data_IF_161257781887
#
_entry.id   IF_161257781887
#
_cell.length_a   1.000
_cell.length_b   1.000
_cell.length_c   1.000
_cell.angle_alpha   90.00
_cell.angle_beta   90.00
_cell.angle_gamma   90.00
#
_symmetry.space_group_name_H-M   'P 1'
#
loop_
_entity.id
_entity.type
_entity.pdbx_description
1 polymer ?
#
# COMPACT_ATOMS: atom_id res chain seq x y z
N UNK A 1 8.38 -6.73 60.27
CA UNK A 1 6.80 -7.29 60.25
C UNK A 1 6.57 -8.18 59.09
N UNK A 2 6.17 -9.42 59.98
CA UNK A 2 6.12 -10.49 58.46
C UNK A 2 5.06 -9.71 57.09
N UNK A 3 5.37 -10.34 55.82
CA UNK A 3 4.41 -10.40 55.22
C UNK A 3 3.14 -11.58 55.13
N UNK A 4 2.14 -11.62 54.68
CA UNK A 4 1.01 -12.43 54.61
C UNK A 4 0.88 -12.73 53.42
N UNK A 5 0.35 -13.75 52.83
CA UNK A 5 -0.11 -14.30 51.64
C UNK A 5 -1.37 -13.84 51.54
N UNK A 6 -1.58 -13.49 49.76
CA UNK A 6 -3.03 -12.90 49.80
C UNK A 6 -3.59 -14.40 48.95
N UNK A 7 -4.41 -14.57 49.39
CA UNK A 7 -5.46 -15.68 48.87
C UNK A 7 -5.82 -15.74 47.46
N UNK A 8 -5.76 -16.50 46.47
CA UNK A 8 -6.42 -16.99 45.49
C UNK A 8 -7.66 -17.32 45.13
N UNK A 9 -8.31 -16.84 44.46
CA UNK A 9 -9.97 -16.97 43.97
C UNK A 9 -10.80 -18.38 43.67
N UNK A 10 -11.29 -18.86 44.66
CA UNK A 10 -11.92 -20.71 44.25
C UNK A 10 -12.91 -20.55 42.57
N UNK A 11 -12.35 -21.45 41.99
CA UNK A 11 -12.96 -21.85 40.96
C UNK A 11 -14.19 -22.65 40.83
N UNK A 12 -15.55 -21.95 40.31
CA UNK A 12 -16.97 -22.85 40.49
C UNK A 12 -16.75 -23.94 39.61
N UNK A 13 -17.87 -24.76 40.19
CA UNK A 13 -18.09 -26.50 39.92
C UNK A 13 -18.77 -26.65 38.68
N UNK A 14 -17.97 -27.44 37.86
CA UNK A 14 -18.93 -28.05 36.61
C UNK A 14 -20.03 -28.84 36.83
N UNK A 15 -20.94 -28.40 36.25
CA UNK A 15 -22.02 -29.28 36.28
C UNK A 15 -21.79 -30.74 35.46
N UNK A 16 -21.71 -31.67 36.09
CA UNK A 16 -21.52 -33.03 34.83
C UNK A 16 -22.81 -33.74 34.64
N UNK A 17 -23.56 -33.61 33.59
CA UNK A 17 -24.86 -34.29 32.53
C UNK A 17 -24.79 -34.05 31.47
N UNK A 18 -23.92 -35.20 30.63
CA UNK A 18 -24.28 -35.65 29.28
C UNK A 18 -23.92 -36.76 28.88
N UNK A 19 -24.72 -38.04 28.80
CA UNK A 19 -23.83 -39.43 28.27
C UNK A 19 -22.87 -39.45 27.82
N UNK A 20 -22.46 -40.61 27.72
CA UNK A 20 -20.73 -40.96 27.87
C UNK A 20 -21.18 -41.54 26.08
N UNK A 21 -20.13 -41.34 25.31
CA UNK A 21 -19.76 -41.68 23.70
C UNK A 21 -18.96 -42.41 23.81
N UNK A 22 -19.64 -44.46 23.19
CA UNK A 22 -18.54 -45.26 23.26
C UNK A 22 -17.15 -44.75 22.14
N UNK A 23 -16.26 -46.45 22.68
CA UNK A 23 -14.64 -45.70 22.04
C UNK A 23 -15.01 -46.07 20.72
N UNK A 24 -14.53 -45.42 19.66
CA UNK A 24 -14.27 -45.34 18.00
C UNK A 24 -13.07 -46.57 18.15
N UNK A 25 -13.76 -47.56 17.51
CA UNK A 25 -12.75 -48.50 16.83
C UNK A 25 -11.65 -47.48 15.43
N UNK A 26 -10.40 -48.06 15.32
CA UNK A 26 -9.56 -47.29 14.40
C UNK A 26 -9.80 -46.93 12.94
N UNK A 27 -10.45 -46.41 11.61
CA UNK A 27 -10.38 -46.26 10.55
C UNK A 27 -9.42 -47.46 10.19
N UNK A 28 -9.45 -48.09 9.51
CA UNK A 28 -8.56 -49.26 8.34
C UNK A 28 -8.06 -47.74 7.25
N UNK A 29 -6.87 -48.19 7.31
CA UNK A 29 -5.69 -47.72 6.10
C UNK A 29 -6.35 -47.77 4.96
N UNK A 30 -6.80 -46.88 4.67
CA UNK A 30 -6.83 -46.10 3.38
C UNK A 30 -6.09 -45.47 2.30
N UNK A 31 -5.47 -46.39 1.34
CA UNK A 31 -4.61 -46.04 0.83
C UNK A 31 -4.72 -44.83 -0.08
N UNK A 32 -4.32 -43.32 0.48
CA UNK A 32 -4.26 -42.16 -0.23
C UNK A 32 -3.16 -42.56 -1.85
N UNK A 33 -3.97 -41.89 -2.77
CA UNK A 33 -3.32 -42.10 -3.99
C UNK A 33 -2.64 -40.80 -4.07
N UNK A 34 -1.25 -40.31 -4.12
CA UNK A 34 -0.50 -39.55 -4.24
C UNK A 34 -1.11 -37.94 -4.79
N UNK A 35 -1.93 -37.95 -5.26
CA UNK A 35 -3.50 -36.91 -6.02
C UNK A 35 -3.90 -36.27 -5.08
N UNK A 36 -4.28 -36.50 -3.92
CA UNK A 36 -5.41 -36.47 -2.46
C UNK A 36 -4.12 -35.32 -2.10
N UNK A 37 -3.40 -36.04 -1.70
CA UNK A 37 -2.41 -35.09 -1.12
C UNK A 37 -2.34 -33.40 -1.38
N UNK A 38 -2.30 -32.71 -2.25
CA UNK A 38 -1.96 -31.86 -3.11
C UNK A 38 -3.40 -30.60 -3.03
N UNK A 39 -4.48 -31.72 -2.87
CA UNK A 39 -5.92 -30.90 -3.30
C UNK A 39 -6.46 -30.30 -2.15
N UNK A 40 -5.97 -30.74 -0.73
CA UNK A 40 -6.64 -29.94 0.82
C UNK A 40 -5.91 -29.26 1.26
N UNK A 41 -4.13 -28.68 0.83
CA UNK A 41 -3.26 -28.24 1.32
C UNK A 41 -3.43 -26.75 1.14
N UNK A 42 -3.18 -25.76 1.76
CA UNK A 42 -3.05 -24.48 1.92
C UNK A 42 -1.68 -24.06 0.55
N UNK A 43 -2.00 -23.34 -0.29
CA UNK A 43 -0.40 -23.22 -1.22
C UNK A 43 0.21 -22.50 -0.53
N UNK A 44 -0.57 -21.69 0.64
CA UNK A 44 0.45 -20.75 1.35
C UNK A 44 1.87 -21.78 2.08
N UNK A 45 1.69 -22.92 2.30
CA UNK A 45 2.43 -23.68 3.37
C UNK A 45 3.51 -24.55 2.38
N UNK A 46 3.23 -23.97 0.58
CA UNK A 46 4.06 -24.81 -0.12
C UNK A 46 4.98 -24.10 -0.36
N UNK A 47 6.53 -24.74 -0.24
CA UNK A 47 8.08 -24.73 -0.58
C UNK A 47 8.30 -25.00 -1.93
N UNK A 48 9.09 -24.16 -3.10
CA UNK A 48 9.37 -24.50 -4.31
C UNK A 48 9.20 -25.84 -4.48
N UNK A 49 9.90 -26.71 -3.93
CA UNK A 49 10.50 -28.30 -4.02
C UNK A 49 8.57 -28.82 -4.24
N UNK A 50 7.60 -28.34 -3.31
CA UNK A 50 6.60 -28.94 -3.15
C UNK A 50 5.77 -28.78 -4.26
N UNK A 51 6.15 -26.96 -4.82
CA UNK A 51 5.37 -27.03 -6.49
C UNK A 51 5.98 -27.72 -7.46
N UNK A 52 7.62 -28.27 -7.50
CA UNK A 52 8.05 -28.98 -8.86
C UNK A 52 6.89 -29.78 -8.45
N UNK A 53 7.42 -30.58 -7.12
CA UNK A 53 6.27 -31.84 -6.43
C UNK A 53 5.42 -32.17 -7.51
N UNK A 54 4.54 -30.89 -7.00
CA UNK A 54 2.82 -31.06 -7.88
C UNK A 54 2.84 -30.57 -9.16
N UNK A 55 4.21 -29.99 -10.06
CA UNK A 55 4.24 -29.91 -11.86
C UNK A 55 4.43 -31.41 -11.95
N UNK A 56 5.69 -32.04 -11.49
CA UNK A 56 5.75 -33.26 -11.64
C UNK A 56 4.80 -34.35 -12.16
N UNK A 57 4.00 -34.28 -10.41
CA UNK A 57 2.62 -34.99 -10.59
C UNK A 57 1.81 -34.67 -11.79
N UNK A 58 1.56 -33.38 -12.02
CA UNK A 58 0.70 -33.22 -13.14
C UNK A 58 0.90 -33.19 -14.33
N UNK A 59 2.21 -34.03 -14.35
CA UNK A 59 2.66 -34.41 -15.89
C UNK A 59 4.24 -33.00 -16.69
N UNK A 60 3.92 -32.50 -15.96
CA UNK A 60 5.22 -31.46 -16.15
C UNK A 60 6.79 -31.42 -15.91
N UNK A 61 7.22 -32.81 -16.14
CA UNK A 61 8.35 -33.40 -16.08
C UNK A 61 9.41 -33.05 -16.48
N UNK A 62 9.71 -31.92 -17.31
CA UNK A 62 10.96 -31.66 -17.43
C UNK A 62 11.68 -30.95 -17.16
N UNK A 63 13.36 -31.84 -16.34
CA UNK A 63 13.91 -30.70 -15.63
C UNK A 63 13.96 -29.24 -15.37
N UNK A 64 14.26 -28.86 -16.80
CA UNK A 64 14.23 -27.27 -17.16
C UNK A 64 13.58 -26.42 -16.78
N UNK A 65 12.15 -27.17 -17.00
CA UNK A 65 10.92 -26.83 -16.48
C UNK A 65 10.94 -26.49 -15.00
N UNK A 66 11.30 -27.29 -14.11
CA UNK A 66 11.37 -27.66 -12.24
C UNK A 66 12.37 -26.95 -12.33
N UNK A 67 13.78 -26.73 -12.72
CA UNK A 67 14.87 -25.42 -12.47
C UNK A 67 14.25 -24.48 -12.49
N UNK A 68 12.90 -23.77 -13.38
CA UNK A 68 12.57 -22.67 -13.09
C UNK A 68 12.40 -22.50 -12.19
N UNK A 69 11.33 -22.80 -11.18
CA UNK A 69 10.63 -22.69 -10.51
C UNK A 69 11.69 -22.79 -9.10
N UNK A 70 12.33 -23.83 -9.02
CA UNK A 70 13.54 -23.81 -8.00
C UNK A 70 14.29 -22.59 -7.98
N UNK A 71 15.11 -22.32 -9.43
CA UNK A 71 15.91 -20.92 -8.84
C UNK A 71 15.20 -19.61 -9.28
N UNK A 72 14.22 -19.53 -9.44
CA UNK A 72 13.45 -18.41 -9.47
C UNK A 72 12.27 -18.60 -7.67
N UNK A 73 12.76 -19.65 -6.52
CA UNK A 73 11.92 -20.00 -5.45
C UNK A 73 10.54 -19.64 -5.38
N UNK A 74 10.08 -19.58 -6.57
CA UNK A 74 8.46 -19.59 -7.21
C UNK A 74 7.68 -20.71 -5.54
N UNK A 75 7.25 -20.46 -4.18
CA UNK A 75 6.57 -21.14 -3.73
C UNK A 75 5.06 -21.15 -4.20
N UNK A 76 4.24 -21.79 -3.24
CA UNK A 76 2.98 -22.00 -3.50
C UNK A 76 1.97 -21.15 -3.51
N UNK A 77 2.08 -19.87 -2.90
CA UNK A 77 1.44 -19.13 -3.17
C UNK A 77 1.39 -17.69 -4.35
N UNK A 78 2.48 -17.77 -5.02
CA UNK A 78 2.54 -16.86 -6.49
C UNK A 78 1.88 -17.91 -7.64
N UNK A 79 1.22 -19.36 -7.14
CA UNK A 79 0.86 -20.11 -8.40
C UNK A 79 -0.43 -19.37 -8.76
N UNK A 80 -1.41 -19.20 -8.09
CA UNK A 80 -2.49 -18.10 -8.47
C UNK A 80 -2.46 -17.02 -9.46
N UNK A 81 -1.10 -16.26 -9.51
CA UNK A 81 -1.02 -14.70 -9.89
C UNK A 81 0.15 -15.22 -11.24
N UNK A 82 0.35 -16.59 -11.37
CA UNK A 82 1.57 -16.85 -12.66
C UNK A 82 0.10 -16.04 -13.86
N UNK A 83 0.62 -15.98 -15.56
CA UNK A 83 -0.33 -15.52 -16.45
C UNK A 83 0.89 -16.41 -17.34
N UNK A 84 -0.21 -16.57 -19.07
CA UNK A 84 1.08 -17.22 -19.80
C UNK A 84 2.13 -15.60 -20.30
N UNK A 85 2.12 -14.75 -19.82
CA UNK A 85 3.60 -13.79 -20.50
C UNK A 85 4.58 -14.44 -19.52
N UNK A 86 3.96 -14.34 -18.22
CA UNK A 86 4.98 -14.70 -16.85
C UNK A 86 5.63 -15.82 -17.37
N UNK A 87 5.51 -17.07 -17.73
CA UNK A 87 5.69 -18.42 -17.87
C UNK A 87 6.42 -18.17 -19.04
N UNK A 88 6.31 -17.15 -19.68
CA UNK A 88 7.09 -17.17 -20.89
C UNK A 88 8.41 -16.52 -20.70
N UNK A 89 8.49 -15.35 -19.33
CA UNK A 89 9.40 -14.52 -19.13
C UNK A 89 10.61 -15.45 -18.22
N UNK A 90 9.71 -16.09 -17.82
CA UNK A 90 10.43 -17.36 -16.87
C UNK A 90 11.10 -18.69 -17.64
N UNK A 91 11.15 -18.87 -18.60
CA UNK A 91 11.76 -19.24 -19.85
C UNK A 91 11.04 -20.99 -20.23
N UNK A 92 9.40 -20.22 -20.33
CA UNK A 92 8.83 -21.96 -20.73
C UNK A 92 8.65 -21.28 -21.98
N UNK A 93 9.09 -22.02 -23.15
CA UNK A 93 8.73 -21.40 -24.28
C UNK A 93 7.77 -22.12 -24.97
N UNK A 94 7.72 -23.07 -24.52
CA UNK A 94 6.50 -23.72 -25.19
C UNK A 94 5.03 -23.45 -24.86
N UNK A 95 4.07 -22.24 -25.71
CA UNK A 95 2.87 -22.07 -25.74
C UNK A 95 1.95 -22.81 -25.20
N UNK A 96 2.09 -24.53 -25.50
CA UNK A 96 1.06 -25.30 -25.16
C UNK A 96 0.82 -25.75 -23.61
N UNK A 97 2.81 -26.13 -23.44
CA UNK A 97 2.64 -26.26 -21.74
C UNK A 97 2.57 -24.72 -21.17
N UNK A 98 2.36 -23.73 -21.12
CA UNK A 98 2.34 -22.52 -20.49
C UNK A 98 0.55 -22.69 -19.97
N UNK A 99 -0.22 -22.70 -20.91
CA UNK A 99 -1.62 -22.71 -21.20
C UNK A 99 -2.10 -24.08 -20.58
N UNK A 100 -1.47 -25.22 -20.44
CA UNK A 100 -1.53 -26.48 -19.74
C UNK A 100 -1.45 -26.04 -18.30
N UNK A 101 -0.19 -25.57 -18.04
CA UNK A 101 0.24 -24.87 -16.51
C UNK A 101 -0.86 -24.08 -16.06
N UNK A 102 -1.42 -22.93 -16.66
CA UNK A 102 -2.02 -22.09 -16.33
C UNK A 102 -3.28 -23.28 -15.88
N UNK A 103 -3.81 -23.70 -16.81
CA UNK A 103 -5.22 -24.92 -16.46
C UNK A 103 -5.08 -25.88 -15.88
N UNK A 104 -3.61 -26.11 -15.11
CA UNK A 104 -3.90 -27.15 -14.04
C UNK A 104 -3.91 -25.94 -12.02
N UNK A 105 -3.25 -24.57 -12.77
CA UNK A 105 -2.86 -23.91 -11.84
C UNK A 105 -4.89 -23.38 -11.39
N UNK A 106 -5.92 -23.15 -12.14
CA UNK A 106 -7.11 -23.13 -12.31
C UNK A 106 -7.93 -24.14 -11.47
N UNK A 107 -7.24 -25.40 -11.63
CA UNK A 107 -7.85 -26.51 -11.36
C UNK A 107 -7.38 -26.54 -9.41
N UNK A 108 -6.81 -25.94 -8.71
CA UNK A 108 -6.63 -25.38 -7.72
C UNK A 108 -7.63 -25.31 -6.73
N UNK A 109 -7.98 -25.37 -5.83
CA UNK A 109 -8.84 -24.86 -4.12
C UNK A 109 -8.79 -23.53 -4.35
N UNK A 110 -7.61 -22.90 -4.20
CA UNK A 110 -7.33 -21.70 -3.96
C UNK A 110 -7.31 -20.61 -5.34
N UNK A 111 -7.82 -20.01 -5.38
CA UNK A 111 -8.08 -18.61 -6.05
C UNK A 111 -7.32 -17.28 -5.90
N UNK A 112 -7.26 -16.67 -6.94
CA UNK A 112 -6.24 -15.26 -6.83
C UNK A 112 -7.12 -14.69 -5.54
N UNK A 113 -8.37 -14.79 -5.65
CA UNK A 113 -9.19 -13.70 -4.25
C UNK A 113 -8.88 -14.63 -2.79
N UNK A 114 -8.95 -15.48 -2.90
CA UNK A 114 -9.20 -16.57 -1.83
C UNK A 114 -7.68 -16.34 -0.96
N UNK A 115 -6.62 -15.56 -1.36
CA UNK A 115 -5.18 -14.87 -1.11
C UNK A 115 -4.74 -13.71 -0.67
N UNK A 116 -6.83 -12.97 -0.99
CA UNK A 116 -6.47 -11.31 -0.96
C UNK A 116 -6.58 -11.49 0.52
N UNK A 117 -6.40 -10.10 1.13
CA UNK A 117 -5.84 -9.94 2.76
C UNK A 117 -7.41 -8.62 2.63
N UNK A 118 -8.60 -9.10 3.44
CA UNK A 118 -9.28 -8.09 4.06
C UNK A 118 -9.24 -7.67 5.32
N UNK A 119 -8.74 -6.30 5.18
CA UNK A 119 -8.91 -5.04 6.24
C UNK A 119 -10.58 -4.80 6.67
N UNK A 120 -10.81 -4.21 7.28
CA UNK A 120 -12.27 -3.43 7.78
C UNK A 120 -11.84 -1.93 7.95
N UNK A 121 -11.46 -1.18 7.37
CA UNK A 121 -11.76 0.47 7.79
C UNK A 121 -12.94 0.87 7.96
N UNK A 122 -13.05 1.57 9.04
CA UNK A 122 -14.38 2.60 8.68
C UNK A 122 -14.31 3.69 8.18
N UNK A 123 -13.71 3.50 7.37
CA UNK A 123 -13.49 5.18 6.39
C UNK A 123 -14.01 4.60 4.92
N UNK A 124 -13.79 3.39 4.60
CA UNK A 124 -13.95 2.59 3.54
C UNK A 124 -14.56 1.17 3.16
N UNK A 125 -14.88 1.03 4.74
CA UNK A 125 -15.49 -0.34 4.51
C UNK A 125 -14.40 -1.69 4.52
N UNK A 126 -14.97 -2.77 3.67
CA UNK A 126 -13.67 -3.87 3.42
C UNK A 126 -12.68 -3.25 2.17
N UNK A 127 -11.25 -3.65 2.21
CA UNK A 127 -10.65 -3.07 1.38
C UNK A 127 -9.88 -4.33 1.20
N UNK A 128 -9.72 -4.74 -0.18
CA UNK A 128 -8.73 -5.78 -0.22
C UNK A 128 -7.26 -5.62 -0.85
N UNK A 129 -6.35 -6.07 -0.29
CA UNK A 129 -4.99 -6.31 -0.76
C UNK A 129 -4.43 -7.24 -1.43
N UNK A 130 -4.11 -7.37 -2.33
CA UNK A 130 -2.69 -8.18 -2.90
C UNK A 130 -1.50 -8.81 -2.12
N UNK A 131 -1.16 -9.93 -1.73
CA UNK A 131 -0.49 -10.64 -1.35
C UNK A 131 0.88 -10.07 -1.66
N UNK A 132 2.13 -9.05 -2.42
CA UNK A 132 2.62 -8.22 -2.09
C UNK A 132 2.16 -7.14 -1.39
N UNK A 133 1.21 -6.53 -1.66
CA UNK A 133 1.18 -5.17 -0.76
C UNK A 133 1.62 -5.78 0.75
N UNK A 134 0.88 -6.82 1.11
CA UNK A 134 0.75 -7.41 2.90
C UNK A 134 2.12 -7.25 3.42
N UNK A 135 2.74 -8.32 2.16
CA UNK A 135 4.46 -8.20 2.25
C UNK A 135 5.19 -6.96 2.85
N UNK A 136 4.59 -6.05 2.37
CA UNK A 136 4.77 -4.73 2.27
C UNK A 136 4.89 -4.17 4.03
N UNK A 137 3.44 -4.39 4.22
CA UNK A 137 2.47 -3.75 5.14
C UNK A 137 2.75 -4.74 6.17
N UNK A 138 3.40 -5.99 6.42
CA UNK A 138 3.81 -6.52 7.37
C UNK A 138 5.56 -6.78 7.57
N UNK A 139 6.29 -5.38 7.13
CA UNK A 139 7.05 -5.46 7.68
C UNK A 139 7.79 -3.95 9.05
N UNK A 140 8.63 -4.17 9.51
CA UNK A 140 8.91 -3.28 10.70
C UNK A 140 9.24 -2.11 10.04
N UNK A 141 9.70 -1.59 8.74
CA UNK A 141 9.42 -0.21 8.25
C UNK A 141 7.96 0.07 8.07
N UNK A 142 7.34 0.00 7.60
CA UNK A 142 5.87 -0.21 7.75
C UNK A 142 4.87 -0.20 8.88
N UNK A 143 4.84 -0.99 9.25
CA UNK A 143 4.64 -1.16 11.02
C UNK A 143 4.65 -0.39 11.90
N UNK A 144 5.88 0.74 12.03
CA UNK A 144 5.95 1.73 12.52
C UNK A 144 4.92 2.76 12.79
N UNK A 145 4.28 2.85 11.49
CA UNK A 145 3.17 4.15 11.27
C UNK A 145 2.23 4.02 11.99
N UNK A 146 2.18 2.82 13.09
CA UNK A 146 0.86 2.63 13.89
C UNK A 146 1.68 3.54 14.62
N UNK A 147 2.60 4.11 15.21
CA UNK A 147 3.21 4.78 16.25
C UNK A 147 3.38 6.51 16.40
N UNK A 148 2.59 7.15 14.66
CA UNK A 148 2.95 8.08 14.58
C UNK A 148 1.43 8.80 14.17
N UNK A 149 1.12 9.63 15.14
CA UNK A 149 0.17 10.40 14.87
C UNK A 149 -0.31 11.46 13.82
N UNK A 150 -1.53 10.66 12.99
CA UNK A 150 -1.76 11.72 11.88
C UNK A 150 -1.36 13.27 11.96
N UNK A 151 -2.35 13.82 13.47
CA UNK A 151 -2.58 14.93 12.73
C UNK A 151 -1.89 15.44 14.26
N UNK A 152 -0.13 14.73 14.79
CA UNK A 152 0.71 15.22 16.00
C UNK A 152 -0.15 15.82 16.97
N UNK A 153 0.69 16.66 17.32
CA UNK A 153 -0.13 17.38 18.73
C UNK A 153 -2.08 18.07 18.74
N UNK A 154 -2.44 17.92 17.64
CA UNK A 154 -3.80 17.70 17.01
C UNK A 154 -4.66 16.50 18.19
N UNK A 155 -4.49 15.40 18.28
CA UNK A 155 -4.92 14.61 19.46
C UNK A 155 -4.83 15.33 20.75
N UNK A 156 -4.27 16.23 21.09
CA UNK A 156 -4.30 16.70 22.45
C UNK A 156 -5.94 18.36 22.57
N UNK A 157 -5.87 18.74 21.07
CA UNK A 157 -7.13 19.65 21.26
C UNK A 157 -8.13 18.87 21.03
N UNK A 158 -7.64 17.72 20.14
CA UNK A 158 -9.25 17.11 19.33
C UNK A 158 -8.86 15.34 19.90
N UNK A 159 -9.85 14.94 20.63
CA UNK A 159 -9.47 13.76 21.61
C UNK A 159 -10.00 12.53 20.81
N UNK A 160 -10.71 12.55 19.90
CA UNK A 160 -11.14 11.75 18.57
C UNK A 160 -9.75 11.79 17.55
N UNK A 161 -9.12 12.86 17.02
CA UNK A 161 -7.47 12.50 16.45
C UNK A 161 -6.53 11.51 16.88
N UNK A 162 -7.03 10.22 17.20
CA UNK A 162 -6.03 9.27 17.73
C UNK A 162 -5.88 8.47 16.77
N UNK A 163 -5.75 8.50 15.73
CA UNK A 163 -5.75 7.69 14.47
C UNK A 163 -3.92 8.22 13.80
N UNK A 164 -3.46 7.14 13.49
CA UNK A 164 -2.01 7.28 13.00
C UNK A 164 -1.88 7.01 11.30
N UNK A 165 -0.65 7.67 11.11
CA UNK A 165 -0.06 7.62 9.55
C UNK A 165 -0.54 5.98 9.33
N UNK A 166 -0.48 4.89 9.62
CA UNK A 166 -0.76 3.61 9.33
C UNK A 166 -2.01 3.29 8.65
N UNK A 167 -3.03 3.54 9.30
CA UNK A 167 -4.57 2.90 8.51
C UNK A 167 -4.86 4.17 7.20
N UNK A 168 -4.23 5.26 7.62
CA UNK A 168 -3.82 6.27 6.51
C UNK A 168 -3.21 5.83 5.21
N UNK A 169 -2.23 5.62 5.30
CA UNK A 169 -1.28 4.71 4.35
C UNK A 169 -2.28 3.60 3.60
N UNK A 170 -2.50 2.31 4.39
CA UNK A 170 -3.87 1.88 4.21
C UNK A 170 -4.77 2.49 3.22
N UNK A 171 -5.45 3.29 3.65
CA UNK A 171 -6.49 3.90 2.77
C UNK A 171 -6.27 4.99 1.47
N UNK A 172 -4.76 5.36 1.37
CA UNK A 172 -4.33 5.99 0.40
C UNK A 172 -3.48 4.25 -0.85
N UNK A 173 -3.42 4.06 -0.33
CA UNK A 173 -2.88 2.44 -1.43
C UNK A 173 -4.78 1.51 -2.09
N UNK A 174 -5.34 1.99 -1.33
CA UNK A 174 -6.83 1.43 -1.45
C UNK A 174 -7.36 2.19 -2.38
N UNK A 175 -6.88 3.61 -2.45
CA UNK A 175 -7.71 4.39 -3.42
C UNK A 175 -7.26 4.79 -4.59
N UNK A 176 -5.96 4.53 -4.75
CA UNK A 176 -4.90 4.39 -5.49
C UNK A 176 -5.30 3.54 -5.99
N UNK A 177 -5.14 2.16 -5.88
CA UNK A 177 -5.86 1.23 -6.55
C UNK A 177 -7.06 1.34 -7.27
N UNK A 178 -8.12 1.73 -6.47
CA UNK A 178 -9.61 2.01 -7.06
C UNK A 178 -9.75 2.84 -8.30
N UNK A 179 -8.83 4.05 -8.02
CA UNK A 179 -8.57 5.03 -9.04
C UNK A 179 -8.39 4.39 -10.34
N UNK A 180 -7.09 3.90 -10.33
CA UNK A 180 -6.13 3.36 -11.28
C UNK A 180 -6.60 2.25 -12.53
N UNK A 181 -7.53 1.03 -11.34
CA UNK A 181 -8.26 0.27 -12.01
C UNK A 181 -9.55 0.73 -12.65
N UNK A 182 -10.21 2.00 -12.26
CA UNK A 182 -11.63 2.39 -13.07
C UNK A 182 -11.34 2.90 -14.25
N UNK A 183 -9.79 3.87 -14.05
CA UNK A 183 -8.95 3.92 -15.46
C UNK A 183 -8.76 3.10 -16.08
N UNK A 184 -8.33 1.84 -15.80
CA UNK A 184 -7.90 0.82 -16.98
C UNK A 184 -8.97 0.32 -17.56
N UNK A 185 -10.00 0.27 -16.83
CA UNK A 185 -11.42 -0.98 -17.11
C UNK A 185 -12.12 0.22 -17.95
N UNK A 186 -12.27 1.51 -17.90
CA UNK A 186 -13.08 2.32 -18.65
C UNK A 186 -12.37 2.82 -20.00
N UNK A 187 -11.19 2.49 -20.32
CA UNK A 187 -9.58 2.77 -21.20
C UNK A 187 -8.94 1.96 -21.43
N UNK A 188 -9.20 0.87 -21.89
CA UNK A 188 -8.34 -0.32 -22.44
C UNK A 188 -7.00 0.14 -23.11
N UNK A 189 -7.34 0.98 -24.11
CA UNK A 189 -6.13 1.81 -24.93
C UNK A 189 -5.42 1.92 -24.25
N UNK A 190 -5.57 2.29 -22.58
CA UNK A 190 -4.48 3.30 -22.04
C UNK A 190 -3.16 2.17 -22.03
N UNK A 191 -3.06 1.06 -21.55
CA UNK A 191 -3.07 -0.20 -21.63
C UNK A 191 -1.76 -0.34 -19.98
N UNK A 192 -2.76 -0.20 -19.13
CA UNK A 192 -2.32 -0.14 -18.21
C UNK A 192 -2.31 -1.85 -17.45
N UNK A 193 -1.63 -1.82 -16.96
CA UNK A 193 -1.18 -3.43 -16.37
C UNK A 193 -1.23 -3.56 -14.91
N UNK A 194 -1.10 -4.69 -14.69
CA UNK A 194 -1.31 -5.32 -13.48
C UNK A 194 -0.68 -5.05 -12.54
N UNK A 195 1.22 -4.68 -13.23
CA UNK A 195 2.20 -4.63 -12.83
C UNK A 195 1.86 -3.00 -12.94
N UNK A 196 1.06 -2.11 -13.25
CA UNK A 196 1.31 -0.78 -13.14
C UNK A 196 0.31 -0.30 -12.02
N UNK A 197 -0.69 -1.66 -11.74
CA UNK A 197 -1.43 -1.10 -10.73
C UNK A 197 -1.31 -1.23 -9.66
N UNK A 198 -0.09 -2.43 -9.59
CA UNK A 198 0.41 -2.62 -8.11
C UNK A 198 1.40 -1.81 -8.00
N UNK A 199 2.30 -0.91 -8.71
CA UNK A 199 3.31 -0.15 -8.69
C UNK A 199 2.44 1.34 -7.88
N UNK A 200 1.31 1.36 -8.54
CA UNK A 200 0.51 2.57 -8.05
C UNK A 200 0.31 2.52 -6.73
N UNK A 201 -0.33 1.41 -6.38
CA UNK A 201 -1.13 0.83 -4.68
C UNK A 201 0.50 0.90 -3.98
N UNK A 202 1.55 0.30 -4.79
CA UNK A 202 2.47 0.38 -3.57
C UNK A 202 2.68 1.99 -3.05
N UNK A 203 2.77 2.58 -4.15
CA UNK A 203 3.36 4.20 -3.85
C UNK A 203 2.61 5.12 -2.87
N UNK A 204 1.41 4.80 -2.96
CA UNK A 204 -0.08 4.91 -2.21
C UNK A 204 0.42 4.18 -1.44
N UNK A 205 0.78 3.04 -0.62
CA UNK A 205 0.68 2.82 0.39
C UNK A 205 2.29 3.33 0.98
N UNK A 206 3.37 3.88 0.14
CA UNK A 206 4.51 3.79 0.84
C UNK A 206 4.95 5.62 0.88
N UNK A 207 4.02 6.59 0.81
CA UNK A 207 4.26 7.96 0.41
C UNK A 207 4.47 8.32 1.64
N UNK A 208 3.78 7.68 2.74
CA UNK A 208 3.93 8.28 3.93
C UNK A 208 5.23 7.98 5.03
N UNK A 209 6.06 7.18 4.13
CA UNK A 209 7.18 5.87 5.24
C UNK A 209 8.28 6.83 5.67
N UNK A 210 7.93 8.39 5.37
CA UNK A 210 9.37 9.08 5.75
C UNK A 210 8.84 10.26 7.16
N UNK A 211 7.06 9.92 7.49
CA UNK A 211 7.21 10.87 9.04
C UNK A 211 7.73 10.55 9.55
N UNK A 212 8.34 11.20 10.82
CA UNK A 212 9.04 11.18 12.13
C UNK A 212 7.59 11.49 12.73
N UNK A 213 8.08 11.35 14.34
CA UNK A 213 7.42 11.80 15.38
C UNK A 213 6.20 12.61 15.13
N UNK A 214 4.91 12.88 15.29
CA UNK A 214 4.28 14.04 15.18
C UNK A 214 4.39 13.95 13.57
N UNK A 215 4.59 13.41 13.03
CA UNK A 215 4.06 13.90 11.33
C UNK A 215 4.51 15.09 11.15
N UNK A 216 3.87 16.09 10.84
CA UNK A 216 4.56 17.31 10.31
C UNK A 216 5.08 18.18 11.11
N UNK A 217 5.23 18.29 12.29
CA UNK A 217 6.07 19.04 13.09
C UNK A 217 7.41 18.37 13.22
N UNK A 218 7.45 17.00 13.02
CA UNK A 218 9.34 16.48 12.77
C UNK A 218 9.85 17.27 11.49
N UNK A 219 9.51 16.91 9.96
CA UNK A 219 9.58 17.73 8.90
C UNK A 219 9.61 19.17 8.64
N UNK A 220 8.66 19.53 9.41
CA UNK A 220 8.20 21.57 9.22
C UNK A 220 8.65 22.06 10.27
N UNK A 221 8.92 21.49 11.22
CA UNK A 221 9.26 22.28 12.23
C UNK A 221 10.79 21.96 13.03
N UNK A 222 11.08 21.09 13.83
CA UNK A 222 12.54 20.17 14.46
C UNK A 222 13.20 19.89 13.00
N UNK A 223 13.16 19.41 12.20
CA UNK A 223 14.48 19.19 11.72
C UNK A 223 14.96 20.74 11.02
N UNK A 224 14.37 21.72 10.42
CA UNK A 224 14.58 23.02 10.04
C UNK A 224 15.32 23.72 11.13
N UNK A 225 15.04 23.46 12.40
CA UNK A 225 15.41 24.15 13.54
C UNK A 225 16.30 23.48 14.01
N UNK A 226 16.32 21.94 14.43
CA UNK A 226 17.82 21.62 14.69
C UNK A 226 19.05 21.56 13.71
N UNK A 227 18.67 20.98 12.04
CA UNK A 227 19.22 21.22 11.02
C UNK A 227 19.41 22.13 10.24
N UNK A 228 19.26 23.60 10.25
CA UNK A 228 18.72 24.66 9.00
C UNK A 228 19.67 24.22 7.92
N UNK A 229 20.91 24.01 7.82
CA UNK A 229 21.44 23.63 6.67
C UNK A 229 20.90 22.14 5.85
N UNK A 230 20.02 21.61 6.69
CA UNK A 230 19.48 20.42 5.58
C UNK A 230 18.29 20.77 5.08
N UNK A 231 18.31 20.61 4.24
CA UNK A 231 16.41 20.62 3.59
C UNK A 231 16.51 19.40 3.33
N UNK A 232 15.41 18.91 4.22
CA UNK A 232 14.72 17.57 4.55
C UNK A 232 12.97 18.15 4.28
N UNK A 233 12.39 16.98 3.72
CA UNK A 233 11.15 16.64 3.38
C UNK A 233 10.66 15.01 4.12
N UNK A 234 9.84 14.94 4.28
CA UNK A 234 9.25 13.38 4.70
C UNK A 234 9.04 12.57 3.81
N UNK A 235 8.85 13.06 2.10
CA UNK A 235 8.97 12.69 0.79
C UNK A 235 10.06 12.09 0.76
N UNK A 236 11.10 12.33 1.08
CA UNK A 236 12.36 11.82 0.89
C UNK A 236 12.65 11.28 1.67
N UNK A 237 12.42 10.98 3.30
CA UNK A 237 12.34 9.59 3.95
C UNK A 237 11.54 8.73 3.31
N UNK A 238 10.18 8.82 3.14
CA UNK A 238 9.45 7.70 2.42
C UNK A 238 10.30 7.03 1.15
N UNK A 239 11.11 7.77 0.04
CA UNK A 239 11.90 6.77 -0.92
C UNK A 239 13.12 6.11 -0.14
N UNK A 240 13.65 7.00 0.57
CA UNK A 240 15.15 6.41 1.18
C UNK A 240 14.15 5.40 2.64
N UNK A 241 13.03 5.25 3.07
CA UNK A 241 12.42 4.21 3.90
C UNK A 241 12.30 2.86 2.91
N UNK A 242 11.66 3.52 2.06
CA UNK A 242 10.96 2.29 0.61
C UNK A 242 12.22 1.28 0.21
N UNK A 243 13.50 2.32 0.17
CA UNK A 243 14.22 1.55 -0.41
C UNK A 243 14.97 0.32 0.75
N UNK A 244 14.72 0.90 1.76
CA UNK A 244 15.48 0.66 3.01
C UNK A 244 14.71 -1.00 3.35
N UNK A 245 13.24 -0.81 3.25
CA UNK A 245 11.84 -1.87 3.47
C UNK A 245 12.59 -2.57 2.33
N UNK A 246 12.35 -2.55 1.26
CA UNK A 246 12.51 -3.81 0.29
C UNK A 246 13.59 -4.69 0.29
N UNK A 247 14.88 -4.01 0.40
CA UNK A 247 16.38 -4.13 0.85
C UNK A 247 16.33 -5.44 2.43
N UNK A 248 15.79 -4.76 3.27
CA UNK A 248 16.16 -5.52 4.41
C UNK A 248 15.33 -6.18 4.81
N UNK A 249 13.82 -6.70 3.78
CA UNK A 249 12.94 -7.90 3.91
C UNK A 249 13.39 -8.58 2.68
N UNK A 250 14.46 -8.40 1.83
CA UNK A 250 14.43 -9.28 0.44
C UNK A 250 13.10 -9.68 -0.59
N UNK A 251 12.28 -8.19 -0.21
CA UNK A 251 11.34 -8.74 -0.80
C UNK A 251 11.61 -8.11 -2.91
N UNK A 252 12.98 -7.93 -2.98
CA UNK A 252 12.82 -7.74 -4.42
C UNK A 252 13.00 -8.80 -5.69
N UNK A 253 12.96 -10.33 -4.63
CA UNK A 253 12.50 -11.27 -5.61
C UNK A 253 10.87 -12.00 -5.22
N UNK A 254 10.44 -11.00 -4.61
CA UNK A 254 8.90 -11.84 -4.12
C UNK A 254 8.27 -10.65 -5.29
N UNK A 255 8.68 -9.54 -5.53
CA UNK A 255 8.47 -8.28 -6.45
C UNK A 255 8.54 -9.12 -7.76
N UNK A 256 9.49 -9.57 -8.05
CA UNK A 256 10.01 -10.20 -9.26
C UNK A 256 8.59 -11.54 -9.32
N UNK A 257 8.29 -11.99 -8.62
CA UNK A 257 7.55 -13.39 -8.63
C UNK A 257 6.73 -13.22 -8.15
N UNK A 258 5.70 -11.71 -8.71
CA UNK A 258 4.35 -10.95 -8.58
C UNK A 258 4.58 -10.58 -9.77
N UNK A 259 5.45 -10.09 -10.76
CA UNK A 259 5.51 -10.28 -12.11
C UNK A 259 5.77 -8.58 -11.92
N UNK A 260 6.59 -7.54 -11.26
CA UNK A 260 7.14 -6.90 -11.24
C UNK A 260 8.47 -6.64 -11.72
N UNK A 261 9.39 -5.71 -11.93
CA UNK A 261 10.67 -5.75 -12.60
C UNK A 261 11.12 -4.50 -11.06
N UNK A 262 11.86 -5.02 -10.87
CA UNK A 262 12.51 -4.09 -9.42
C UNK A 262 13.28 -3.02 -10.20
N UNK A 263 14.13 -2.90 -10.62
CA UNK A 263 14.95 -2.10 -11.11
C UNK A 263 14.28 -0.88 -11.67
N UNK A 264 12.81 -1.15 -12.98
CA UNK A 264 12.29 0.25 -13.46
C UNK A 264 11.18 0.25 -12.43
N UNK A 265 10.65 -0.52 -11.63
CA UNK A 265 9.09 -0.53 -10.51
C UNK A 265 9.74 0.52 -9.47
N UNK A 266 10.42 0.11 -8.46
CA UNK A 266 11.11 0.96 -7.21
C UNK A 266 10.78 2.15 -7.86
N UNK A 267 12.01 2.58 -8.99
CA UNK A 267 12.31 3.63 -9.33
C UNK A 267 11.46 4.57 -9.91
N UNK A 268 9.66 3.89 -10.35
CA UNK A 268 8.52 3.98 -10.99
C UNK A 268 7.54 4.93 -9.33
N UNK A 269 7.62 3.65 -8.70
CA UNK A 269 7.03 3.95 -7.14
C UNK A 269 7.90 5.02 -6.56
N UNK A 270 9.21 5.44 -6.20
CA UNK A 270 10.13 6.21 -5.89
C UNK A 270 9.61 7.46 -6.19
N UNK A 271 9.52 8.06 -7.60
CA UNK A 271 8.77 8.89 -8.47
C UNK A 271 7.75 9.28 -8.42
N UNK A 272 6.71 8.46 -7.90
CA UNK A 272 5.44 8.75 -7.67
C UNK A 272 5.56 9.59 -6.29
N UNK A 273 5.84 9.26 -5.45
CA UNK A 273 6.34 9.90 -4.00
C UNK A 273 6.84 11.18 -3.75
N UNK A 274 8.26 11.28 -4.63
CA UNK A 274 9.03 12.55 -4.45
C UNK A 274 8.34 13.67 -5.86
N UNK A 275 8.07 12.94 -6.72
CA UNK A 275 7.95 13.95 -8.00
C UNK A 275 9.30 14.09 -8.60
N UNK A 276 9.53 15.14 -10.02
CA UNK A 276 10.42 14.84 -10.78
C UNK A 276 11.82 14.52 -10.09
N UNK A 277 12.74 14.21 -10.51
CA UNK A 277 14.40 14.67 -10.18
C UNK A 277 14.67 16.01 -10.21
N UNK A 278 15.46 16.13 -9.42
CA UNK A 278 16.16 17.28 -9.13
C UNK A 278 17.19 17.64 -10.21
N UNK A 279 17.95 16.98 -10.91
CA UNK A 279 18.49 17.09 -12.04
C UNK A 279 17.51 16.98 -13.53
N UNK A 280 16.86 18.15 -14.29
CA UNK A 280 16.40 17.24 -15.37
C UNK A 280 17.32 16.72 -15.81
N UNK A 281 17.30 15.42 -16.35
CA UNK A 281 18.12 14.78 -17.26
C UNK A 281 18.39 15.90 -18.71
N UNK A 282 19.88 16.74 -19.04
CA UNK A 282 20.22 17.11 -19.90
C UNK A 282 19.31 16.43 -21.21
N UNK A 283 18.30 17.37 -21.52
CA UNK A 283 17.81 16.70 -23.26
C UNK A 283 16.61 16.23 -23.06
N UNK A 284 16.14 16.14 -22.19
CA UNK A 284 14.74 15.41 -22.17
C UNK A 284 13.45 16.44 -21.56
N UNK A 285 12.13 16.48 -22.53
CA UNK A 285 11.12 16.59 -22.16
C UNK A 285 10.48 16.02 -21.22
N UNK A 286 11.04 14.69 -20.82
CA UNK A 286 9.94 13.86 -19.95
C UNK A 286 11.15 13.57 -18.63
N UNK A 287 10.35 14.16 -17.51
CA UNK A 287 11.57 14.32 -16.60
C UNK A 287 11.75 12.70 -15.52
N UNK A 288 10.70 11.89 -15.96
CA UNK A 288 10.73 10.49 -15.18
C UNK A 288 11.26 9.54 -16.41
N UNK A 289 11.59 8.26 -15.37
CA UNK A 289 12.78 7.61 -16.08
C UNK A 289 11.65 5.89 -15.56
N UNK A 290 10.80 5.76 -14.57
CA UNK A 290 10.00 4.43 -14.31
C UNK A 290 9.15 4.34 -15.28
N UNK A 291 8.16 5.30 -15.99
CA UNK A 291 7.19 5.15 -17.07
C UNK A 291 7.98 6.16 -17.99
N UNK A 292 7.20 5.78 -19.34
CA UNK A 292 7.13 6.32 -20.65
C UNK A 292 5.98 7.52 -19.99
N UNK A 293 5.87 8.68 -20.95
CA UNK A 293 5.40 10.01 -21.44
C UNK A 293 4.10 9.58 -21.86
N UNK A 294 4.38 8.50 -22.15
CA UNK A 294 2.72 7.54 -22.90
C UNK A 294 1.62 7.41 -21.48
N UNK A 295 2.48 7.45 -20.26
CA UNK A 295 1.95 6.89 -19.24
C UNK A 295 1.64 7.88 -18.04
N UNK A 296 2.64 9.01 -18.49
CA UNK A 296 2.21 10.27 -17.39
C UNK A 296 0.87 10.49 -16.59
N UNK A 297 -0.13 10.10 -16.84
CA UNK A 297 -1.18 10.10 -15.68
C UNK A 297 -1.17 9.72 -14.35
N UNK A 298 -0.05 8.37 -15.40
CA UNK A 298 -0.08 7.83 -13.32
C UNK A 298 0.51 8.72 -11.81
N UNK A 299 1.57 9.14 -12.65
CA UNK A 299 1.91 9.92 -11.61
C UNK A 299 1.15 11.28 -11.23
N UNK A 300 0.04 11.16 -11.40
CA UNK A 300 -1.01 12.36 -10.77
C UNK A 300 -2.25 11.75 -9.80
N UNK A 301 -2.04 10.37 -9.63
CA UNK A 301 -2.63 9.68 -8.71
C UNK A 301 -2.65 9.74 -6.99
N UNK A 302 -1.18 9.50 -6.89
CA UNK A 302 -0.78 9.49 -5.41
C UNK A 302 -0.61 10.61 -4.84
N UNK A 303 0.50 11.81 -5.43
CA UNK A 303 0.96 12.87 -5.08
C UNK A 303 1.14 13.65 -6.63
N UNK A 304 0.10 14.67 -6.53
CA UNK A 304 0.01 15.56 -7.57
C UNK A 304 -0.13 16.93 -7.49
N UNK A 305 1.34 17.13 -7.12
CA UNK A 305 1.84 18.35 -6.62
C UNK A 305 1.18 19.68 -7.71
N UNK A 306 0.54 19.15 -8.80
CA UNK A 306 0.03 20.31 -9.81
C UNK A 306 -0.92 21.47 -9.54
N UNK A 307 -1.93 20.43 -9.15
CA UNK A 307 -3.30 21.31 -8.70
C UNK A 307 -3.85 20.52 -7.27
N UNK A 308 -3.04 19.62 -6.59
CA UNK A 308 -3.48 19.12 -5.36
C UNK A 308 -4.93 18.36 -5.51
N UNK A 309 -5.25 17.71 -6.47
CA UNK A 309 -5.85 16.44 -6.44
C UNK A 309 -5.60 15.61 -6.45
N UNK A 310 -5.53 14.43 -5.40
CA UNK A 310 -4.81 13.11 -5.67
C UNK A 310 -5.26 12.55 -4.64
N UNK A 311 -5.06 10.94 -4.43
CA UNK A 311 -5.75 9.99 -3.49
C UNK A 311 -5.10 9.94 -2.24
N UNK A 312 -3.99 10.84 -1.81
CA UNK A 312 -3.70 10.86 -0.79
C UNK A 312 -4.83 12.54 -0.15
N UNK A 313 -4.67 13.27 -0.32
CA UNK A 313 -6.03 14.00 -0.09
C UNK A 313 -7.31 13.43 -0.18
N UNK A 314 -8.04 12.85 -0.43
CA UNK A 314 -9.37 12.02 -0.45
C UNK A 314 -9.10 11.27 0.50
N UNK A 315 -8.01 10.47 1.03
CA UNK A 315 -8.18 9.44 2.44
C UNK A 315 -7.80 10.56 3.48
N UNK A 316 -6.95 11.58 3.18
CA UNK A 316 -7.10 12.15 4.69
C UNK A 316 -7.99 13.06 5.19
N UNK A 317 -8.71 13.69 3.94
CA UNK A 317 -9.82 14.86 4.33
C UNK A 317 -10.86 13.30 4.70
N UNK A 318 -11.34 12.59 4.39
CA UNK A 318 -12.45 11.55 4.76
C UNK A 318 -12.36 11.00 6.48
N UNK A 319 -11.04 11.03 6.58
CA UNK A 319 -10.28 9.94 7.56
C UNK A 319 -9.96 11.59 8.98
N UNK A 320 -9.56 12.22 8.14
CA UNK A 320 -9.94 13.73 9.29
C UNK A 320 -10.91 14.23 9.78
N UNK A 321 -11.82 13.85 8.98
CA UNK A 321 -13.17 14.66 9.34
C UNK A 321 -13.75 13.95 10.03
N UNK A 322 -13.97 12.24 9.66
CA UNK A 322 -14.19 11.29 10.49
C UNK A 322 -13.66 11.44 12.00
N UNK A 323 -12.40 11.29 12.70
CA UNK A 323 -12.15 11.22 13.80
C UNK A 323 -11.90 13.08 14.12
N UNK A 324 -12.56 14.21 13.69
CA UNK A 324 -12.57 15.48 14.25
C UNK A 324 -14.00 15.55 14.35
N UNK A 325 -15.01 14.87 13.94
CA UNK A 325 -16.17 14.70 14.21
C UNK A 325 -16.56 16.28 12.89
N UNK A 326 -16.09 16.41 12.07
CA UNK A 326 -16.61 17.42 11.09
C UNK A 326 -17.09 16.45 9.86
N UNK A 327 -17.62 17.23 8.80
CA UNK A 327 -18.59 16.52 7.52
C UNK A 327 -17.90 17.18 7.02
N UNK A 328 -17.33 15.58 5.99
CA UNK A 328 -16.94 15.40 4.58
C UNK A 328 -17.83 16.01 3.47
N UNK A 329 -17.79 17.14 2.72
CA UNK A 329 -18.78 17.07 1.37
C UNK A 329 -18.65 16.39 0.27
N UNK A 330 -17.29 16.20 0.08
CA UNK A 330 -16.50 15.54 -1.10
C UNK A 330 -16.68 13.81 -0.84
N UNK A 331 -17.23 13.81 -2.52
CA UNK A 331 -17.60 12.06 -2.37
C UNK A 331 -16.29 12.12 -3.41
N UNK A 332 -15.41 10.93 -3.66
CA UNK A 332 -14.34 10.59 -4.01
C UNK A 332 -14.97 9.29 -5.24
N UNK A 333 -15.89 8.62 -4.24
CA UNK A 333 -16.32 7.72 -5.18
C UNK A 333 -17.29 8.38 -6.45
N UNK A 334 -17.63 8.87 -6.31
CA UNK A 334 -18.29 9.96 -7.58
C UNK A 334 -17.53 10.53 -8.73
N UNK A 335 -16.18 11.02 -8.00
CA UNK A 335 -14.76 11.61 -9.04
C UNK A 335 -14.82 10.11 -9.77
N UNK A 336 -14.47 8.87 -8.62
CA UNK A 336 -13.41 8.46 -9.66
C UNK A 336 -14.85 7.51 -10.79
N UNK A 337 -16.45 7.46 -10.50
CA UNK A 337 -16.05 7.17 -12.21
C UNK A 337 -16.62 8.01 -13.03
N UNK A 338 -16.31 9.55 -12.99
CA UNK A 338 -16.26 10.38 -13.66
C UNK A 338 -14.87 10.81 -14.09
N UNK A 339 -13.58 10.31 -13.77
CA UNK A 339 -12.80 10.64 -13.86
C UNK A 339 -12.54 9.53 -15.32
N UNK A 340 -11.55 10.45 -16.07
CA UNK A 340 -10.79 9.99 -17.54
C UNK A 340 -9.97 10.34 -17.83
N UNK A 341 -9.32 9.57 -18.52
CA UNK A 341 -8.10 10.24 -19.30
C UNK A 341 -8.05 10.80 -20.59
N UNK A 342 -7.27 12.07 -20.79
CA UNK A 342 -8.00 13.23 -21.90
C UNK A 342 -6.51 13.68 -22.37
N UNK A 343 -6.22 13.55 -23.69
CA UNK A 343 -5.16 14.00 -24.25
C UNK A 343 -5.44 15.89 -23.89
N UNK A 344 -4.57 16.40 -23.69
CA UNK A 344 -4.42 18.03 -23.33
C UNK A 344 -3.48 18.80 -24.24
N UNK A 345 -3.56 19.69 -24.56
CA UNK A 345 -2.10 20.33 -25.63
C UNK A 345 -2.58 21.71 -25.04
N UNK A 346 -1.10 22.28 -25.12
CA UNK A 346 -0.69 23.34 -24.80
C UNK A 346 0.46 24.35 -25.63
N UNK A 347 -0.01 25.72 -25.89
CA UNK A 347 0.99 26.22 -26.68
C UNK A 347 2.65 26.45 -25.58
N UNK A 348 3.96 26.27 -25.86
CA UNK A 348 4.78 26.37 -24.51
C UNK A 348 5.32 28.07 -25.21
N UNK A 349 5.32 28.59 -24.04
CA UNK A 349 5.61 30.60 -24.44
C UNK A 349 7.08 30.62 -24.90
N UNK A 350 8.03 29.51 -25.06
CA UNK A 350 8.97 30.19 -25.41
C UNK A 350 9.17 29.43 -27.09
N UNK A 351 8.56 28.55 -27.79
CA UNK A 351 8.27 28.45 -28.87
C UNK A 351 6.62 28.23 -29.54
N UNK A 352 6.45 29.50 -30.01
CA UNK A 352 4.74 29.64 -30.34
C UNK A 352 4.56 28.22 -31.46
N UNK A 353 5.00 27.54 -32.12
CA UNK A 353 4.94 26.67 -32.97
C UNK A 353 4.87 25.44 -32.11
N UNK A 354 5.42 25.29 -31.35
CA UNK A 354 5.55 23.72 -30.69
C UNK A 354 4.24 23.49 -29.91
N UNK A 355 3.57 22.55 -29.92
CA UNK A 355 2.10 22.56 -29.52
C UNK A 355 2.53 20.68 -28.47
N UNK A 356 2.34 21.10 -27.30
CA UNK A 356 2.95 19.89 -26.36
C UNK A 356 1.63 19.04 -26.20
N UNK A 357 1.19 18.13 -26.28
CA UNK A 357 0.23 17.10 -25.66
C UNK A 357 0.80 16.00 -24.91
N UNK A 358 -0.03 16.11 -23.71
CA UNK A 358 0.04 15.41 -22.28
C UNK A 358 -1.56 14.62 -22.07
N UNK A 359 -1.50 13.53 -21.68
CA UNK A 359 -3.02 12.74 -20.79
C UNK A 359 -2.76 13.05 -19.64
N UNK A 360 -3.57 13.64 -19.03
CA UNK A 360 -4.10 13.90 -18.14
C UNK A 360 -4.96 13.35 -17.47
N UNK A 361 -5.36 13.34 -16.08
CA UNK A 361 -6.47 12.60 -15.25
C UNK A 361 -7.74 13.89 -15.73
N UNK A 362 -8.79 13.70 -16.13
CA UNK A 362 -9.69 14.80 -16.28
C UNK A 362 -11.35 14.40 -15.38
N UNK A 363 -11.96 15.35 -15.18
CA UNK A 363 -13.25 14.78 -14.51
C UNK A 363 -13.79 15.87 -15.62
N UNK A 364 -15.38 14.96 -15.73
CA UNK A 364 -16.65 15.61 -16.86
C UNK A 364 -17.10 16.91 -15.96
N UNK A 365 -16.88 17.87 -16.67
CA UNK A 365 -17.14 19.00 -16.73
C UNK A 365 -18.48 19.50 -15.03
N UNK A 366 -19.32 19.12 -15.49
CA UNK A 366 -20.39 18.88 -14.74
C UNK A 366 -20.45 18.79 -13.51
N UNK A 367 -18.65 17.94 -13.03
CA UNK A 367 -18.58 17.45 -11.58
C UNK A 367 -17.18 18.79 -10.76
N UNK A 368 -17.64 19.90 -11.71
CA UNK A 368 -16.77 21.12 -10.90
C UNK A 368 -17.73 21.38 -9.37
N UNK A 369 -18.61 21.44 -9.33
CA UNK A 369 -19.42 21.12 -7.75
C UNK A 369 -18.90 20.46 -7.22
N UNK A 370 -18.53 18.98 -7.06
CA UNK A 370 -17.87 18.19 -6.31
C UNK A 370 -16.29 18.69 -5.53
N UNK A 371 -15.99 19.36 -6.96
CA UNK A 371 -14.71 19.77 -7.04
C UNK A 371 -14.43 21.19 -5.83
N UNK A 372 -15.33 21.84 -5.96
CA UNK A 372 -15.61 22.60 -5.24
C UNK A 372 -15.80 22.30 -3.13
N UNK A 373 -16.53 21.28 -3.63
CA UNK A 373 -16.67 20.76 -1.84
C UNK A 373 -15.28 20.37 -1.21
N UNK A 374 -14.52 19.55 -1.99
CA UNK A 374 -12.97 19.25 -1.73
C UNK A 374 -13.04 20.29 -1.31
N UNK A 375 -12.43 21.37 -2.12
CA UNK A 375 -11.44 22.66 -1.67
C UNK A 375 -12.14 23.36 -0.48
N UNK A 376 -13.57 23.04 -0.36
CA UNK A 376 -13.99 23.58 0.86
C UNK A 376 -13.89 22.83 1.83
N UNK A 377 -14.04 21.53 1.85
CA UNK A 377 -13.12 20.55 3.10
C UNK A 377 -12.24 21.22 3.57
N UNK A 378 -10.97 20.83 2.27
CA UNK A 378 -9.81 21.32 2.64
C UNK A 378 -9.45 22.60 3.84
N UNK A 379 -10.04 23.63 3.09
CA UNK A 379 -10.18 25.10 3.57
C UNK A 379 -10.56 24.77 5.01
N UNK A 380 -11.84 24.27 5.51
CA UNK A 380 -12.19 23.70 6.48
C UNK A 380 -11.50 23.03 7.90
N UNK A 381 -10.51 21.94 6.99
CA UNK A 381 -9.72 21.56 7.82
C UNK A 381 -8.78 22.05 8.12
N UNK A 382 -8.12 23.23 7.49
CA UNK A 382 -6.72 23.45 7.17
C UNK A 382 -6.82 25.03 8.55
N UNK A 383 -8.29 25.90 8.68
CA UNK A 383 -8.86 27.01 9.56
C UNK A 383 -8.84 26.07 10.96
N UNK A 384 -9.75 25.55 11.04
CA UNK A 384 -10.35 24.67 11.96
C UNK A 384 -9.72 23.16 12.92
N UNK A 385 -8.86 22.89 12.03
CA UNK A 385 -7.96 21.54 12.86
C UNK A 385 -6.10 21.90 12.67
N UNK A 386 -5.86 22.04 11.30
CA UNK A 386 -4.65 21.95 11.17
C UNK A 386 -3.31 22.74 11.16
N UNK A 387 -4.23 24.46 11.53
CA UNK A 387 -3.51 25.30 12.05
C UNK A 387 -4.12 25.82 13.29
N UNK A 388 -4.84 25.21 14.04
CA UNK A 388 -5.32 25.58 15.22
C UNK A 388 -4.57 26.04 16.28
N UNK A 389 -4.78 27.11 16.77
CA UNK A 389 -3.60 28.15 17.57
C UNK A 389 -3.13 26.92 18.99
N UNK A 390 -4.02 26.32 19.41
CA UNK A 390 -3.54 25.11 20.47
C UNK A 390 -2.44 24.26 19.68
N UNK A 391 -2.96 23.29 19.11
CA UNK A 391 -2.05 21.94 18.20
C UNK A 391 -1.22 22.70 17.21
N UNK A 392 -1.54 24.28 17.50
CA UNK A 392 0.04 24.59 16.38
C UNK A 392 1.56 24.27 17.11
N UNK A 393 2.54 23.68 16.96
CA UNK A 393 3.42 23.54 17.91
C UNK A 393 4.30 24.22 18.15
N UNK A 394 4.25 25.64 17.77
CA UNK A 394 4.76 27.16 18.15
C UNK A 394 3.80 27.16 19.49
N UNK A 395 2.58 26.54 20.19
CA UNK A 395 2.29 27.17 21.49
C UNK A 395 2.47 25.70 22.23
N UNK A 396 2.37 24.42 21.67
CA UNK A 396 2.15 23.11 21.79
C UNK A 396 3.44 22.65 23.06
N UNK A 397 4.56 23.51 22.36
CA UNK A 397 5.53 23.66 23.87
C UNK A 397 5.36 24.18 24.96
N UNK A 398 4.89 25.70 24.40
CA UNK A 398 4.49 26.01 26.16
C UNK A 398 3.39 25.79 26.61
N UNK A 399 2.60 24.76 25.96
CA UNK A 399 1.56 24.06 26.80
C UNK A 399 1.95 22.75 27.77
N UNK A 400 3.09 22.20 27.30
CA UNK A 400 4.02 21.06 28.19
C UNK A 400 5.61 22.15 28.66
N UNK A 401 5.69 23.54 29.20
CA UNK A 401 6.72 24.08 29.72
C UNK A 401 6.80 23.11 31.30
N UNK A 402 7.76 22.29 30.88
CA UNK A 402 8.20 21.96 32.40
C UNK A 402 10.04 22.45 32.15
N UNK A 403 9.31 23.82 32.12
CA UNK A 403 10.47 25.33 32.53
C UNK A 403 10.59 25.06 33.81
N UNK A 404 9.75 24.62 34.80
CA UNK A 404 9.84 24.59 36.10
C UNK A 404 10.24 23.70 36.80
N UNK A 405 10.99 22.35 36.42
CA UNK A 405 11.76 21.27 36.94
C UNK A 405 12.75 20.21 36.66
N UNK A 406 13.65 21.41 35.97
CA UNK A 406 14.72 21.10 35.53
C UNK A 406 15.82 21.97 36.71
N UNK A 407 15.44 21.64 38.14
CA UNK A 407 15.70 22.52 39.42
C UNK A 407 17.45 21.99 39.59
N UNK A 408 18.73 22.39 38.95
CA UNK A 408 19.93 22.80 39.44
C UNK A 408 20.66 21.66 40.30
N UNK A 409 20.76 20.03 40.04
CA UNK A 409 21.56 19.34 40.67
C UNK A 409 22.43 19.66 40.73
N UNK A 410 22.99 20.36 41.34
CA UNK A 410 24.55 20.93 41.24
C UNK A 410 24.64 21.47 42.65
N UNK A 411 26.05 20.54 43.55
CA UNK A 411 26.26 20.86 45.04
C UNK A 411 25.12 20.80 46.26
#
# INVERSE_FOLDING_TARGET
MQSAPLEQPAKRPRCDGSPRTPPSTPPATANLSADDDFQNTDLRTWEPEDVCSFLENRGFREKKVLDIFRDNKIAGSFLPFLDEDRLEDLGVSSLEERKKMIECIQQLSQSRIDLMKVFNDPIHGHIEFHPLLIRIIDTPQFQRLRYIKQLGGGYYVFPGASHNRFEHSLGVGYLAGCLVRALAEKQPELQISERDILCVQIAGLCHDLGHGPFSHMFDGRFIPRARPEKKWKHEQGSIEMFEHLVNSNELKLVMKNYGLVPEEDITFIKEQIMGPPITPVKDSLWPYKGRPATKSFLYEIVSNKRNGIDVDKWDYFARDCHHLGIQNNFDYKRFIKFARICEVEYKVKEDKTYIRKVKHICSREKEVGNLYDMFHTRNCLHRRAYQHKTSNPRYFWNFFDLEGTFGSCDS
#
